data_IF_232020068619
#
_entry.id   IF_232020068619
#
_cell.length_a   1.000
_cell.length_b   1.000
_cell.length_c   1.000
_cell.angle_alpha   90.00
_cell.angle_beta   90.00
_cell.angle_gamma   90.00
#
_symmetry.space_group_name_H-M   'P 1'
#
loop_
_entity.id
_entity.type
_entity.pdbx_description
1 polymer ?
#
# COMPACT_ATOMS: atom_id res chain seq x y z
N UNK A 1 -8.29 14.45 -2.79
CA UNK A 1 -8.64 15.43 -3.73
C UNK A 1 -9.51 15.69 -3.70
N UNK A 2 -10.74 14.86 -3.96
CA UNK A 2 -12.17 15.13 -4.42
C UNK A 2 -12.68 16.31 -2.99
N UNK A 3 -12.18 15.61 -1.73
CA UNK A 3 -12.50 16.54 -0.49
C UNK A 3 -11.93 17.51 0.11
N UNK A 4 -10.38 17.79 -0.68
CA UNK A 4 -9.51 18.69 -0.15
C UNK A 4 -9.48 19.60 -1.24
N UNK A 5 -9.28 19.52 -2.40
CA UNK A 5 -8.95 20.46 -3.43
C UNK A 5 -7.12 19.89 -3.34
N UNK A 6 -6.58 19.55 -2.52
CA UNK A 6 -5.06 19.64 -2.50
C UNK A 6 -4.20 18.68 -2.83
N UNK A 7 -3.19 18.56 -3.44
CA UNK A 7 -2.28 17.14 -3.37
C UNK A 7 -1.53 16.92 -1.99
N UNK A 8 -1.13 18.00 -1.10
CA UNK A 8 -0.37 17.95 0.09
C UNK A 8 -0.90 17.10 1.05
N UNK A 9 -0.40 16.20 1.06
CA UNK A 9 -0.15 14.83 2.28
C UNK A 9 -0.68 15.32 3.13
N UNK A 10 0.19 16.77 3.71
CA UNK A 10 0.63 16.47 5.22
C UNK A 10 -0.88 17.50 5.76
N UNK A 11 -1.54 18.00 4.17
CA UNK A 11 -2.93 18.91 4.99
C UNK A 11 -4.21 17.71 5.12
N UNK A 12 -4.10 16.27 4.81
CA UNK A 12 -4.58 15.52 4.79
C UNK A 12 -4.17 14.18 6.13
N UNK A 13 -4.04 14.74 7.16
CA UNK A 13 -3.69 14.22 8.79
C UNK A 13 -4.42 13.76 9.37
N UNK A 14 -4.60 12.84 9.98
CA UNK A 14 -5.75 12.71 11.16
C UNK A 14 -7.29 12.14 10.83
N UNK A 15 -6.84 11.54 9.23
CA UNK A 15 -8.45 10.83 8.86
C UNK A 15 -9.02 9.53 9.38
N UNK A 16 -7.75 8.67 9.92
CA UNK A 16 -8.11 7.93 10.96
C UNK A 16 -9.39 8.50 12.10
N UNK A 17 -9.14 9.21 12.22
CA UNK A 17 -10.46 9.84 13.29
C UNK A 17 -11.73 10.24 13.03
N UNK A 18 -11.67 10.67 11.29
CA UNK A 18 -12.76 11.14 10.59
C UNK A 18 -13.62 9.91 9.50
N UNK A 19 -12.71 8.74 9.09
CA UNK A 19 -13.14 7.86 8.28
C UNK A 19 -12.40 6.47 8.74
N UNK A 20 -12.36 6.13 9.24
CA UNK A 20 -11.67 4.96 9.60
C UNK A 20 -12.09 3.53 8.79
N UNK A 21 -13.31 3.24 8.16
CA UNK A 21 -13.61 2.78 7.15
C UNK A 21 -12.25 2.52 5.75
N UNK A 22 -12.25 3.96 5.43
CA UNK A 22 -11.47 4.35 4.25
C UNK A 22 -9.66 4.07 5.28
N UNK A 23 -9.12 4.19 5.64
CA UNK A 23 -8.46 4.16 6.85
C UNK A 23 -7.65 2.42 6.45
N UNK A 24 -8.78 1.61 6.86
CA UNK A 24 -8.54 0.33 6.50
C UNK A 24 -8.50 -0.16 5.20
N UNK A 25 -8.70 0.50 4.40
CA UNK A 25 -9.00 0.35 3.07
C UNK A 25 -7.16 1.01 2.55
N UNK A 26 -6.74 1.58 3.29
CA UNK A 26 -5.88 2.60 2.98
C UNK A 26 -4.84 1.58 3.71
N UNK A 27 -4.99 1.18 4.46
CA UNK A 27 -4.03 0.19 5.56
C UNK A 27 -3.52 -1.32 4.57
N UNK A 28 -4.67 -1.61 4.29
CA UNK A 28 -4.60 -3.06 3.18
C UNK A 28 -4.12 -2.83 1.71
N UNK A 29 -4.17 -1.43 1.30
CA UNK A 29 -3.46 -1.15 -0.06
C UNK A 29 -1.95 -1.07 0.72
N UNK A 30 -1.54 -0.40 1.34
CA UNK A 30 -0.24 -0.07 2.05
C UNK A 30 0.43 -1.83 2.33
N UNK A 31 -0.81 -2.34 2.92
CA UNK A 31 -0.03 -3.83 3.31
C UNK A 31 -0.11 -4.74 1.63
N UNK A 32 -0.65 -4.41 0.80
CA UNK A 32 -0.16 -4.73 0.02
C UNK A 32 0.96 -4.20 -1.06
N UNK A 33 1.05 -2.97 -0.77
CA UNK A 33 2.23 -2.83 -1.45
C UNK A 33 3.94 -3.41 -0.80
N UNK A 34 3.74 -3.02 0.31
CA UNK A 34 4.92 -3.47 1.29
C UNK A 34 5.13 -4.96 1.01
N UNK A 35 5.05 -5.30 0.01
CA UNK A 35 5.03 -6.76 -0.19
C UNK A 35 5.08 -8.10 1.24
N UNK A 36 4.07 -7.89 1.94
CA UNK A 36 4.10 -8.36 3.25
C UNK A 36 3.63 -10.22 2.73
N UNK A 37 4.03 -10.81 3.80
CA UNK A 37 4.11 -12.38 3.47
C UNK A 37 2.06 -12.98 3.33
N UNK A 38 1.76 -12.90 2.39
CA UNK A 38 1.41 -14.05 0.83
C UNK A 38 0.81 -13.29 0.12
N UNK A 39 2.13 -11.97 -0.06
CA UNK A 39 1.40 -11.34 -1.26
C UNK A 39 2.39 -11.74 -2.56
N UNK A 40 2.11 -11.36 -4.18
CA UNK A 40 1.94 -11.75 -5.29
C UNK A 40 3.51 -10.94 -5.43
N UNK A 41 3.48 -9.22 -5.14
CA UNK A 41 4.62 -8.34 -4.81
C UNK A 41 6.24 -8.94 -4.35
N UNK A 42 6.19 -9.83 -3.06
CA UNK A 42 6.67 -10.13 -2.24
C UNK A 42 7.68 -11.51 -3.11
N UNK A 43 6.51 -12.35 -3.95
CA UNK A 43 6.87 -13.90 -4.51
C UNK A 43 7.89 -13.15 -5.64
N UNK A 44 7.51 -12.28 -6.49
CA UNK A 44 7.93 -11.37 -7.54
C UNK A 44 9.55 -10.73 -6.91
N UNK A 45 9.56 -9.97 -6.13
CA UNK A 45 10.88 -9.73 -5.60
C UNK A 45 11.76 -10.89 -5.05
N UNK A 46 11.19 -11.68 -4.26
CA UNK A 46 11.91 -13.04 -4.07
C UNK A 46 12.41 -14.19 -4.94
N UNK A 47 11.60 -14.39 -6.51
CA UNK A 47 12.27 -15.14 -7.27
C UNK A 47 13.11 -14.07 -7.83
N UNK A 48 13.25 -12.38 -8.40
CA UNK A 48 14.29 -12.24 -8.99
C UNK A 48 15.43 -11.96 -7.88
N UNK A 49 15.40 -11.92 -6.24
CA UNK A 49 16.61 -11.82 -5.46
C UNK A 49 17.55 -13.30 -5.88
N UNK A 50 16.41 -14.65 -5.91
CA UNK A 50 17.00 -15.56 -6.20
C UNK A 50 17.62 -15.86 -7.74
N UNK A 51 17.21 -15.26 -8.32
CA UNK A 51 18.00 -15.23 -9.85
C UNK A 51 19.01 -14.56 -9.92
N UNK A 52 19.48 -13.22 -9.18
CA UNK A 52 20.41 -12.73 -9.36
C UNK A 52 21.78 -12.95 -7.85
N UNK A 53 20.91 -13.50 -7.10
CA UNK A 53 22.00 -14.12 -5.99
C UNK A 53 22.90 -15.42 -6.64
N UNK A 54 22.31 -16.00 -8.32
CA UNK A 54 22.96 -16.57 -8.58
C UNK A 54 24.55 -16.47 -9.34
N UNK A 55 24.16 -14.82 -9.67
CA UNK A 55 25.06 -14.21 -10.65
C UNK A 55 26.01 -12.97 -9.93
N UNK A 56 25.84 -12.56 -9.27
CA UNK A 56 26.41 -11.80 -7.98
C UNK A 56 25.89 -11.56 -6.67
N UNK A 57 26.76 -11.80 -5.37
CA UNK A 57 26.67 -11.47 -4.02
C UNK A 57 26.27 -9.89 -3.64
N UNK A 58 26.67 -9.58 -4.65
CA UNK A 58 27.09 -7.85 -3.95
C UNK A 58 25.25 -7.27 -4.34
N UNK A 59 24.33 -8.00 -5.11
CA UNK A 59 23.49 -7.77 -6.03
C UNK A 59 22.24 -8.12 -4.72
N UNK A 60 22.28 -8.60 -4.14
CA UNK A 60 21.47 -9.05 -2.83
C UNK A 60 21.67 -8.15 -2.01
N UNK A 61 22.61 -7.59 -1.46
CA UNK A 61 22.48 -6.44 -0.33
C UNK A 61 21.82 -4.90 -1.17
N UNK A 62 22.12 -4.78 -2.29
CA UNK A 62 21.39 -3.70 -3.54
C UNK A 62 19.81 -4.30 -3.46
N UNK A 63 19.46 -5.55 -3.93
CA UNK A 63 18.21 -5.82 -4.01
C UNK A 63 17.52 -5.35 -2.96
N UNK A 64 18.08 -6.16 -2.02
CA UNK A 64 17.71 -6.04 -0.17
C UNK A 64 17.14 -4.71 0.44
N UNK A 65 18.09 -3.73 0.15
CA UNK A 65 18.04 -2.28 -0.03
C UNK A 65 16.78 -1.72 -0.43
N UNK A 66 17.10 -2.02 -1.91
CA UNK A 66 16.13 -1.00 -2.92
C UNK A 66 14.12 -1.55 -1.88
N UNK A 67 14.34 -2.94 -1.66
CA UNK A 67 12.87 -3.54 -1.36
C UNK A 67 11.99 -2.96 0.22
N UNK A 68 13.65 -2.62 1.18
CA UNK A 68 13.52 -1.78 2.46
C UNK A 68 13.05 -0.65 2.26
N UNK A 69 13.40 -0.21 1.36
CA UNK A 69 12.99 1.53 1.08
C UNK A 69 11.83 1.68 0.89
N UNK A 70 11.61 1.11 -0.84
CA UNK A 70 9.84 0.95 -0.61
C UNK A 70 9.00 0.61 0.28
N UNK A 71 9.67 -0.40 1.04
CA UNK A 71 8.81 -1.00 2.17
C UNK A 71 8.49 0.42 3.22
N UNK A 72 9.22 0.77 3.85
CA UNK A 72 10.17 2.11 4.55
C UNK A 72 8.86 3.45 3.87
N UNK A 73 9.21 3.60 2.72
CA UNK A 73 8.55 4.61 2.21
C UNK A 73 7.05 4.34 2.32
N UNK A 74 6.24 3.38 1.81
CA UNK A 74 4.83 3.40 1.61
C UNK A 74 4.38 3.43 2.94
N UNK A 75 5.23 2.86 4.16
CA UNK A 75 4.74 2.69 5.39
C UNK A 75 4.45 5.05 5.76
N UNK A 76 5.65 5.07 5.52
CA UNK A 76 5.52 6.76 6.04
C UNK A 76 4.60 7.47 5.02
N UNK A 77 4.25 7.14 4.14
CA UNK A 77 2.90 7.56 3.60
C UNK A 77 1.51 7.34 4.46
N UNK A 78 1.65 6.27 4.66
CA UNK A 78 0.03 5.87 5.37
C UNK A 78 0.54 6.54 6.74
N UNK A 79 1.63 6.22 7.68
CA UNK A 79 1.21 6.97 8.92
C UNK A 79 0.93 8.97 8.84
N UNK A 80 1.71 9.05 7.79
CA UNK A 80 1.76 10.63 7.53
C UNK A 80 0.16 11.04 7.06
N UNK A 81 -0.52 10.11 6.52
CA UNK A 81 -2.15 10.33 6.13
C UNK A 81 -2.83 9.88 7.21
N UNK A 82 -2.77 8.96 7.90
CA UNK A 82 -3.53 8.78 8.74
C UNK A 82 -3.69 8.69 9.93
N UNK A 83 -2.30 8.85 10.13
CA UNK A 83 -1.73 9.44 11.95
C UNK A 83 -2.07 10.73 12.38
N UNK A 84 -2.26 11.06 13.44
CA UNK A 84 -2.11 12.53 13.87
C UNK A 84 -3.67 13.14 14.27
N UNK A 85 -3.67 14.69 14.62
CA UNK A 85 -4.51 15.24 14.40
C UNK A 85 -5.18 15.51 13.00
N UNK A 86 -6.87 15.52 12.48
CA UNK A 86 -7.47 16.01 11.76
C UNK A 86 -7.58 17.10 11.51
N UNK A 87 -6.92 17.97 10.34
CA UNK A 87 -6.54 19.60 10.13
C UNK A 87 -7.85 19.56 10.00
N UNK A 88 -8.75 19.46 9.82
CA UNK A 88 -10.10 19.65 9.44
C UNK A 88 -11.41 19.12 9.85
N UNK A 89 -12.45 19.66 10.59
CA UNK A 89 -13.16 19.28 11.74
C UNK A 89 -14.76 18.85 10.43
N UNK A 90 -14.51 19.36 9.45
CA UNK A 90 -15.54 18.79 8.53
C UNK A 90 -15.55 17.91 7.27
N UNK A 91 -15.12 16.84 7.21
CA UNK A 91 -15.11 15.92 6.53
C UNK A 91 -16.22 14.79 6.12
N UNK A 92 -16.90 15.10 4.98
CA UNK A 92 -18.04 14.46 4.41
C UNK A 92 -18.06 13.19 4.51
N UNK A 93 -18.76 12.28 4.98
CA UNK A 93 -18.89 10.93 4.84
C UNK A 93 -18.61 10.06 3.31
N UNK A 94 -17.71 8.77 3.73
CA UNK A 94 -17.41 8.00 2.57
C UNK A 94 -18.53 7.81 1.69
N UNK A 95 -18.54 7.60 0.59
CA UNK A 95 -20.01 7.15 -0.36
C UNK A 95 -19.48 6.00 -1.02
N UNK A 96 -20.57 5.10 -1.31
CA UNK A 96 -20.82 3.64 -1.56
C UNK A 96 -19.92 3.33 -2.63
N UNK A 97 -19.98 4.58 -3.44
CA UNK A 97 -19.03 4.42 -4.58
C UNK A 97 -17.71 4.25 -4.86
N UNK A 98 -17.07 5.09 -3.75
CA UNK A 98 -16.20 5.09 -3.14
C UNK A 98 -14.89 3.76 -2.49
N UNK A 99 -16.31 3.07 -1.63
CA UNK A 99 -16.08 1.51 -1.59
C UNK A 99 -16.00 0.61 -2.26
N UNK A 100 -16.84 0.72 -3.56
CA UNK A 100 -17.20 -0.29 -4.72
C UNK A 100 -15.57 -0.27 -5.51
N UNK A 101 -15.12 0.94 -5.90
CA UNK A 101 -14.03 1.00 -6.51
C UNK A 101 -13.23 0.65 -5.78
N UNK A 102 -12.60 0.78 -4.65
CA UNK A 102 -11.67 0.01 -3.79
C UNK A 102 -12.16 -1.80 -4.07
N UNK A 103 -12.74 -2.03 -3.48
CA UNK A 103 -13.07 -3.85 -3.62
C UNK A 103 -12.85 -3.78 -5.05
N UNK A 104 -13.40 -3.63 -5.84
CA UNK A 104 -13.14 -4.02 -7.28
C UNK A 104 -11.89 -3.82 -7.54
N UNK A 105 -10.63 -3.01 -7.25
CA UNK A 105 -9.49 -3.24 -7.28
C UNK A 105 -8.55 -3.83 -5.99
N UNK A 106 -8.90 -4.33 -4.98
CA UNK A 106 -8.23 -5.36 -3.89
C UNK A 106 -8.56 -6.50 -4.33
N UNK A 107 -10.01 -6.91 -5.18
CA UNK A 107 -10.80 -8.57 -5.04
C UNK A 107 -9.79 -8.84 -6.13
N UNK A 108 -8.80 -8.77 -7.39
CA UNK A 108 -8.39 -8.44 -8.66
C UNK A 108 -6.91 -9.36 -7.63
N UNK A 109 -6.48 -8.61 -6.82
CA UNK A 109 -5.00 -8.50 -6.00
C UNK A 109 -5.16 -9.87 -5.10
N UNK A 110 -6.44 -9.88 -4.46
CA UNK A 110 -6.48 -11.20 -3.41
C UNK A 110 -6.95 -12.24 -4.30
N UNK A 111 -7.47 -12.24 -5.73
CA UNK A 111 -7.52 -13.75 -6.95
C UNK A 111 -6.49 -14.46 -7.11
N UNK A 112 -4.91 -12.79 -7.22
CA UNK A 112 -4.01 -13.62 -7.51
C UNK A 112 -3.01 -13.97 -6.58
N UNK A 113 -3.24 -13.54 -5.35
CA UNK A 113 -2.71 -14.17 -4.39
C UNK A 113 -3.13 -15.58 -4.08
N UNK A 114 -4.14 -16.28 -4.16
CA UNK A 114 -4.62 -17.08 -3.69
C UNK A 114 -4.36 -17.98 -4.93
N UNK A 115 -4.62 -17.87 -6.28
CA UNK A 115 -3.91 -18.66 -7.39
C UNK A 115 -2.58 -18.24 -8.51
N UNK A 116 -1.31 -18.05 -7.64
CA UNK A 116 -0.52 -17.35 -8.56
C UNK A 116 -0.05 -18.05 -9.82
N UNK A 117 -0.88 -19.03 -9.83
CA UNK A 117 -0.50 -19.82 -11.20
C UNK A 117 -0.85 -19.28 -12.33
N UNK A 118 -1.95 -18.34 -12.12
CA UNK A 118 -3.14 -17.57 -13.01
C UNK A 118 -1.74 -16.08 -13.96
N UNK A 119 -1.26 -16.17 -13.04
CA UNK A 119 0.18 -14.61 -13.61
C UNK A 119 1.18 -15.28 -14.63
N UNK A 120 1.53 -16.93 -14.15
CA UNK A 120 2.41 -17.43 -15.21
C UNK A 120 2.32 -18.21 -16.26
#
# INVERSE_FOLDING_TARGET
>A
YERTHTRTLLLTRGLQSALPLMTAWWLLASLFNMALPPTSNLVGELTIISATFNWAMLTLLLTGLTTLITATYSLYIFLTTQHGTPSTNKLNPTYTREHLLIILHIMPLILLIINPNLSA
#
